data_IF_525246506838
#
_entry.id   IF_525246506838
#
_cell.length_a   1.000
_cell.length_b   1.000
_cell.length_c   1.000
_cell.angle_alpha   90.00
_cell.angle_beta   90.00
_cell.angle_gamma   90.00
#
_symmetry.space_group_name_H-M   'P 1'
#
loop_
_entity.id
_entity.type
_entity.pdbx_description
1 polymer ?
#
# COMPACT_ATOMS: atom_id res chain seq x y z
N UNK A 1 -9.29 7.29 38.74
CA UNK A 1 -9.31 6.62 38.04
C UNK A 1 -8.73 5.97 37.45
N UNK A 2 -8.86 4.54 36.95
CA UNK A 2 -7.69 3.04 36.82
C UNK A 2 -7.93 3.41 35.42
N UNK A 3 -6.95 4.10 34.55
CA UNK A 3 -7.14 3.50 32.86
C UNK A 3 -7.59 2.60 32.99
N UNK A 4 -8.16 1.92 31.86
CA UNK A 4 -8.48 0.41 31.19
C UNK A 4 -7.49 0.02 30.38
N UNK A 5 -6.37 -1.07 30.69
CA UNK A 5 -5.42 -1.30 30.07
C UNK A 5 -5.28 -1.28 28.43
N UNK A 6 -4.32 -0.89 28.14
CA UNK A 6 -4.01 -0.79 26.43
C UNK A 6 -4.77 -1.50 25.54
N UNK A 7 -4.62 -2.39 25.98
CA UNK A 7 -5.65 -4.04 25.00
C UNK A 7 -6.85 -3.50 24.99
N UNK A 8 -7.78 -2.47 25.80
CA UNK A 8 -9.44 -2.74 26.17
C UNK A 8 -9.61 -1.14 25.18
N UNK A 9 -8.80 -0.59 25.17
CA UNK A 9 -8.91 0.65 24.39
C UNK A 9 -8.27 0.30 23.03
N UNK A 10 -7.32 -0.25 22.43
CA UNK A 10 -7.26 -1.09 21.06
C UNK A 10 -8.64 -1.52 20.49
N UNK A 11 -9.11 -2.40 21.50
CA UNK A 11 -10.09 -3.54 20.70
C UNK A 11 -11.50 -2.03 20.51
N UNK A 12 -11.79 -1.36 21.83
CA UNK A 12 -12.56 -0.50 21.61
C UNK A 12 -12.79 0.42 20.46
N UNK A 13 -11.56 0.97 19.69
CA UNK A 13 -11.25 2.08 18.76
C UNK A 13 -11.75 1.11 17.73
N UNK A 14 -11.26 -0.24 17.19
CA UNK A 14 -11.69 -0.92 16.50
C UNK A 14 -13.27 -1.28 16.05
N UNK A 15 -13.49 -1.28 17.48
CA UNK A 15 -15.29 -1.56 17.30
C UNK A 15 -16.16 -0.39 16.96
N UNK A 16 -15.78 0.58 17.67
CA UNK A 16 -16.68 1.93 17.17
C UNK A 16 -15.99 3.12 16.04
N UNK A 17 -15.10 2.82 16.20
CA UNK A 17 -14.20 4.12 14.67
C UNK A 17 -13.84 3.08 13.58
N UNK A 18 -13.38 2.26 14.00
CA UNK A 18 -12.89 1.78 12.92
C UNK A 18 -10.88 1.74 12.82
N UNK A 19 -10.20 2.77 13.84
CA UNK A 19 -9.27 3.53 13.38
C UNK A 19 -8.71 3.51 14.70
N UNK A 20 -7.47 3.96 14.87
CA UNK A 20 -6.37 3.69 16.09
C UNK A 20 -5.09 4.91 15.78
N UNK A 21 -4.83 5.55 16.47
CA UNK A 21 -3.45 5.96 16.47
C UNK A 21 -2.84 4.95 17.69
N UNK A 22 -1.15 4.85 17.61
CA UNK A 22 -0.27 4.37 18.19
C UNK A 22 0.85 5.15 18.30
N UNK A 23 1.12 5.73 19.57
CA UNK A 23 2.37 6.33 19.74
C UNK A 23 3.54 5.84 20.38
N UNK A 24 4.61 5.70 20.74
CA UNK A 24 5.82 5.49 21.52
C UNK A 24 5.92 3.96 20.95
N UNK A 25 5.57 3.86 19.22
CA UNK A 25 5.82 2.06 18.96
C UNK A 25 7.67 1.77 18.96
N UNK A 26 8.33 0.43 18.92
CA UNK A 26 9.59 0.29 18.78
C UNK A 26 10.22 0.48 17.80
N UNK A 27 9.76 1.24 16.31
CA UNK A 27 10.51 1.34 15.51
C UNK A 27 11.25 2.94 15.56
N UNK A 28 12.49 3.11 15.73
CA UNK A 28 13.22 3.89 15.66
C UNK A 28 12.70 5.00 14.90
N UNK A 29 12.86 6.27 14.84
CA UNK A 29 12.80 7.31 14.27
C UNK A 29 13.70 7.45 12.88
N UNK A 30 14.73 6.99 13.07
CA UNK A 30 16.02 7.76 11.99
C UNK A 30 15.20 6.42 10.89
N UNK A 31 14.86 4.98 11.24
CA UNK A 31 14.07 3.86 10.13
C UNK A 31 13.19 4.31 9.28
N UNK A 32 11.93 5.25 9.96
CA UNK A 32 10.96 5.97 9.58
C UNK A 32 11.71 7.04 8.66
N UNK A 33 12.72 7.87 9.34
CA UNK A 33 12.97 8.49 8.11
C UNK A 33 13.71 8.26 7.15
N UNK A 34 14.56 6.72 6.89
CA UNK A 34 15.08 6.29 5.70
C UNK A 34 14.00 5.28 4.77
N UNK A 35 13.34 5.27 5.52
CA UNK A 35 12.03 4.55 4.46
C UNK A 35 11.42 5.60 3.90
N UNK A 36 10.76 6.56 3.96
CA UNK A 36 10.33 7.63 3.73
C UNK A 36 11.17 8.55 2.51
N UNK A 37 12.40 8.68 3.04
CA UNK A 37 13.50 8.90 1.94
C UNK A 37 13.73 7.97 0.44
N UNK A 38 13.44 7.00 1.07
CA UNK A 38 14.02 5.72 0.04
C UNK A 38 12.76 5.61 -0.99
N UNK A 39 11.47 5.47 -0.31
CA UNK A 39 9.95 5.49 -0.89
C UNK A 39 10.37 7.16 -2.11
N UNK A 40 10.50 8.07 -1.58
CA UNK A 40 10.70 9.49 -2.42
C UNK A 40 11.45 9.17 -3.40
N UNK A 41 12.81 8.88 -3.58
CA UNK A 41 13.85 8.32 -4.02
C UNK A 41 13.45 7.73 -5.51
N UNK A 42 12.58 6.36 -4.90
CA UNK A 42 12.23 5.49 -5.89
C UNK A 42 11.20 6.32 -6.57
N UNK A 43 10.42 7.11 -5.99
CA UNK A 43 8.61 7.33 -6.98
C UNK A 43 9.74 8.48 -7.95
N UNK A 44 10.85 8.97 -7.54
CA UNK A 44 11.34 10.19 -7.97
C UNK A 44 12.11 9.53 -9.46
N UNK A 45 12.54 8.52 -9.87
CA UNK A 45 12.96 7.43 -10.80
C UNK A 45 12.04 7.55 -12.11
N UNK A 46 12.40 7.98 -13.21
CA UNK A 46 12.23 7.94 -14.68
C UNK A 46 11.04 6.85 -14.43
N UNK A 47 10.10 6.93 -15.46
CA UNK A 47 8.45 5.99 -15.53
C UNK A 47 9.46 4.52 -16.30
N UNK A 48 10.24 4.51 -17.27
CA UNK A 48 10.87 3.25 -18.06
C UNK A 48 11.29 2.43 -16.28
N UNK A 49 12.08 2.95 -15.69
CA UNK A 49 12.67 2.20 -14.62
C UNK A 49 11.86 2.09 -13.77
N UNK A 50 10.93 2.65 -13.53
CA UNK A 50 9.74 2.46 -12.42
C UNK A 50 9.17 1.57 -13.20
N UNK A 51 8.98 1.44 -13.97
CA UNK A 51 8.18 -0.07 -15.04
C UNK A 51 9.14 -1.03 -15.53
N UNK A 52 10.31 -1.78 -15.10
CA UNK A 52 10.94 -2.63 -14.60
C UNK A 52 10.38 -3.29 -13.66
N UNK A 53 10.15 -3.14 -12.84
CA UNK A 53 9.53 -3.76 -11.58
C UNK A 53 7.79 -3.64 -11.52
N UNK A 54 6.96 -3.28 -12.41
CA UNK A 54 5.70 -3.43 -12.72
C UNK A 54 5.10 -4.77 -12.04
N UNK A 55 3.74 -4.14 -11.22
CA UNK A 55 2.78 -5.31 -10.71
C UNK A 55 2.35 -6.09 -11.91
N UNK A 56 2.29 -7.27 -11.63
CA UNK A 56 2.18 -8.60 -12.64
C UNK A 56 0.92 -8.72 -12.25
N UNK A 57 0.81 -10.02 -11.33
CA UNK A 57 -0.31 -10.50 -10.94
C UNK A 57 -0.90 -10.65 -9.45
N UNK A 58 -2.19 -10.84 -9.51
CA UNK A 58 -3.30 -10.40 -8.69
C UNK A 58 -2.79 -11.90 -6.87
N UNK A 59 -2.09 -12.82 -7.50
CA UNK A 59 -1.19 -13.90 -6.46
C UNK A 59 0.02 -13.22 -6.10
N UNK A 60 0.62 -12.96 -7.20
CA UNK A 60 1.82 -12.05 -6.66
C UNK A 60 1.59 -10.82 -5.66
N UNK A 61 1.31 -10.06 -6.46
CA UNK A 61 0.88 -8.39 -5.59
C UNK A 61 1.80 -8.03 -4.93
N UNK A 62 2.97 -7.99 -6.15
CA UNK A 62 4.21 -7.80 -5.93
C UNK A 62 4.65 -6.16 -6.72
N UNK A 63 5.42 -5.41 -6.79
CA UNK A 63 6.12 -4.40 -7.76
C UNK A 63 4.77 -3.00 -8.10
N UNK A 64 5.94 -2.63 -8.51
CA UNK A 64 5.01 -0.95 -9.06
C UNK A 64 3.41 -1.01 -9.68
N UNK A 65 2.67 0.10 -9.31
CA UNK A 65 1.47 0.31 -10.03
C UNK A 65 1.10 1.76 -10.68
N UNK A 66 1.43 2.07 -11.65
CA UNK A 66 1.21 3.17 -12.29
C UNK A 66 -0.23 4.16 -11.67
N UNK A 67 -0.36 5.12 -11.72
CA UNK A 67 -1.37 5.77 -11.68
C UNK A 67 -2.45 5.37 -12.19
N UNK A 68 -3.51 5.65 -11.75
CA UNK A 68 -5.16 5.09 -12.44
C UNK A 68 -5.14 3.65 -12.60
N UNK A 69 -4.47 2.80 -12.41
CA UNK A 69 -4.62 1.30 -12.40
C UNK A 69 -5.31 0.74 -11.32
N UNK A 70 -4.63 0.69 -10.15
CA UNK A 70 -5.87 0.82 -8.76
C UNK A 70 -6.95 0.42 -8.46
N UNK A 71 -7.87 1.26 -9.24
CA UNK A 71 -9.38 1.24 -8.89
C UNK A 71 -9.69 -0.33 -9.26
N UNK A 72 -10.18 -0.73 -8.06
CA UNK A 72 -11.10 -1.99 -8.24
C UNK A 72 -12.70 -2.06 -8.61
N UNK A 73 -12.64 -2.92 -9.34
CA UNK A 73 -14.61 -2.75 -9.57
C UNK A 73 -14.55 -4.30 -9.49
N UNK A 74 -16.30 -4.31 -9.06
CA UNK A 74 -16.78 -5.51 -9.08
C UNK A 74 -17.32 -5.83 -10.39
N UNK A 75 -16.90 -5.37 -11.54
CA UNK A 75 -17.29 -5.89 -12.51
C UNK A 75 -15.96 -6.55 -12.73
N UNK A 76 -16.87 -7.62 -13.97
CA UNK A 76 -16.03 -9.21 -14.53
C UNK A 76 -15.27 -8.17 -15.95
N UNK A 77 -16.29 -7.67 -16.57
CA UNK A 77 -16.20 -7.20 -18.41
C UNK A 77 -14.89 -5.99 -18.32
N UNK A 78 -13.83 -6.74 -18.60
CA UNK A 78 -12.12 -6.13 -18.94
C UNK A 78 -12.82 -4.36 -19.73
N UNK A 79 -13.22 -4.03 -20.77
CA UNK A 79 -13.56 -2.90 -21.11
C UNK A 79 -14.40 -2.22 -20.28
N UNK A 80 -15.31 -2.66 -19.20
CA UNK A 80 -15.96 -2.09 -18.59
C UNK A 80 -15.32 -1.33 -17.06
N UNK A 81 -14.64 -2.23 -16.40
CA UNK A 81 -13.63 -1.82 -16.09
C UNK A 81 -12.62 -1.03 -16.35
N UNK A 82 -12.05 -0.83 -17.20
CA UNK A 82 -10.96 0.31 -18.11
C UNK A 82 -11.67 1.35 -18.31
N UNK A 83 -13.11 1.41 -18.45
CA UNK A 83 -14.13 2.74 -18.32
C UNK A 83 -14.03 3.37 -17.24
N UNK A 84 -14.49 2.63 -16.34
CA UNK A 84 -14.31 3.25 -15.07
C UNK A 84 -13.11 3.40 -14.30
N UNK A 85 -11.80 2.98 -15.10
CA UNK A 85 -10.44 3.57 -14.57
C UNK A 85 -10.04 4.62 -15.12
N UNK A 86 -10.45 5.11 -16.46
CA UNK A 86 -10.35 6.29 -16.90
C UNK A 86 -11.32 7.45 -16.40
N UNK A 87 -12.18 7.36 -16.15
CA UNK A 87 -12.70 8.67 -15.84
C UNK A 87 -12.34 9.66 -14.49
N UNK A 88 -12.24 8.84 -13.91
CA UNK A 88 -10.90 9.79 -12.55
C UNK A 88 -10.07 8.91 -11.83
N UNK A 89 -8.80 8.44 -12.67
CA UNK A 89 -7.72 8.28 -12.27
C UNK A 89 -7.14 8.65 -10.68
N UNK A 90 -7.09 8.02 -10.02
CA UNK A 90 -6.11 8.14 -8.61
C UNK A 90 -4.76 8.94 -8.94
N UNK A 91 -4.60 9.56 -8.60
CA UNK A 91 -3.06 10.37 -8.96
C UNK A 91 -2.52 9.85 -7.77
N UNK A 92 -2.34 8.81 -7.86
CA UNK A 92 -0.89 7.83 -6.98
C UNK A 92 -0.67 6.97 -7.66
N UNK A 93 0.63 6.85 -7.13
CA UNK A 93 1.59 5.69 -7.43
C UNK A 93 1.99 4.54 -6.52
N UNK A 94 2.28 3.89 -6.43
CA UNK A 94 2.33 2.37 -5.28
C UNK A 94 3.16 1.49 -6.13
N UNK A 95 4.71 0.99 -4.79
CA UNK A 95 5.00 -0.06 -4.91
C UNK A 95 4.96 -1.09 -3.67
N UNK A 96 4.11 -2.28 -4.14
CA UNK A 96 4.30 -3.52 -3.31
C UNK A 96 5.09 -4.01 -3.01
N UNK A 97 5.48 -4.74 -1.95
CA UNK A 97 7.09 -5.41 -1.31
C UNK A 97 6.18 -6.45 -0.38
N UNK A 98 6.17 -7.66 -1.08
CA UNK A 98 5.61 -9.08 -0.09
C UNK A 98 7.30 -9.66 0.48
N UNK A 99 7.13 -10.40 0.95
CA UNK A 99 7.90 -11.45 1.89
C UNK A 99 8.90 -12.13 0.83
N UNK A 100 10.22 -11.86 0.76
CA UNK A 100 11.66 -12.48 0.34
C UNK A 100 11.70 -13.61 0.24
N UNK A 101 11.17 -14.51 1.26
CA UNK A 101 11.10 -16.15 1.39
C UNK A 101 9.77 -16.97 0.70
N UNK A 102 9.34 -16.40 -0.20
CA UNK A 102 8.07 -16.53 -1.18
C UNK A 102 8.74 -16.73 -2.98
N UNK A 103 9.72 -17.38 -3.28
CA UNK A 103 9.85 -17.46 -4.46
C UNK A 103 8.98 -17.80 -5.55
N UNK A 104 7.78 -18.39 -5.66
CA UNK A 104 6.72 -18.64 -6.17
C UNK A 104 6.39 -17.18 -6.44
N UNK A 105 6.29 -15.68 -5.67
CA UNK A 105 5.92 -14.83 -6.03
C UNK A 105 6.94 -13.72 -6.91
N UNK A 106 7.30 -13.39 -8.09
CA UNK A 106 8.26 -12.68 -7.98
C UNK A 106 8.03 -11.29 -8.36
N UNK A 107 9.59 -10.41 -7.92
CA UNK A 107 9.13 -9.06 -8.26
C UNK A 107 10.55 -8.60 -7.51
#
# INVERSE_FOLDING_TARGET
MNASPPAQKILHGFQTVGFIYLKNHPIPAHVLQRIFTRSANFFALDDETKLRLQWTTPEANRGYSSPGREKVSQLVDVSEVSKIRSQAPDLKESLEIGRDTRPQFPN
#
